data_IF_550150384877
#
_entry.id   IF_550150384877
#
_cell.length_a   1.000
_cell.length_b   1.000
_cell.length_c   1.000
_cell.angle_alpha   90.00
_cell.angle_beta   90.00
_cell.angle_gamma   90.00
#
_symmetry.space_group_name_H-M   'P 1'
#
loop_
_entity.id
_entity.type
_entity.pdbx_description
1 polymer ?
#
# COMPACT_ATOMS: atom_id res chain seq x y z
N UNK A 1 5.13 41.14 -59.84
CA UNK A 1 6.36 40.49 -60.11
C UNK A 1 6.85 39.98 -59.17
N UNK A 2 7.26 38.92 -58.53
CA UNK A 2 6.83 37.79 -58.98
C UNK A 2 5.80 36.59 -57.83
N UNK A 3 4.90 36.05 -58.22
CA UNK A 3 4.64 35.28 -59.09
C UNK A 3 4.89 33.47 -59.05
N UNK A 4 4.62 33.01 -58.35
CA UNK A 4 4.20 31.26 -59.42
C UNK A 4 4.70 30.40 -58.30
N UNK A 5 3.57 29.57 -58.34
CA UNK A 5 3.64 27.87 -59.06
C UNK A 5 4.31 26.72 -57.85
N UNK A 6 3.37 25.91 -57.07
CA UNK A 6 2.93 24.69 -57.11
C UNK A 6 4.23 23.29 -57.29
N UNK A 7 3.99 22.38 -56.01
CA UNK A 7 4.10 21.49 -56.71
C UNK A 7 4.30 20.74 -55.25
N UNK A 8 3.78 19.65 -54.70
CA UNK A 8 2.76 18.68 -54.54
C UNK A 8 2.98 16.91 -55.02
N UNK A 9 3.62 16.50 -53.39
CA UNK A 9 3.81 15.30 -53.00
C UNK A 9 3.41 15.05 -51.36
N UNK A 10 2.83 14.13 -51.11
CA UNK A 10 2.58 12.95 -51.31
C UNK A 10 2.86 12.07 -50.50
N UNK A 11 2.78 12.16 -49.51
CA UNK A 11 2.98 11.09 -48.50
C UNK A 11 2.69 11.24 -47.22
N UNK A 12 1.12 10.40 -47.29
CA UNK A 12 0.64 10.08 -46.25
C UNK A 12 1.34 8.79 -45.92
N UNK A 13 1.23 8.24 -44.08
CA UNK A 13 2.25 7.63 -44.13
C UNK A 13 1.42 7.71 -42.34
N UNK A 14 1.30 6.03 -41.91
CA UNK A 14 -0.13 5.97 -42.09
C UNK A 14 -0.80 5.84 -40.09
N UNK A 15 -1.84 5.94 -39.76
CA UNK A 15 -3.08 5.27 -38.63
C UNK A 15 -1.85 5.11 -37.73
N UNK A 16 -2.31 6.42 -37.24
CA UNK A 16 -2.44 6.15 -35.21
C UNK A 16 -3.22 5.08 -34.90
N UNK A 17 -3.11 3.81 -34.91
CA UNK A 17 -4.26 2.95 -34.90
C UNK A 17 -4.00 1.20 -35.22
N UNK A 18 -3.14 0.67 -33.94
CA UNK A 18 -3.07 -0.26 -33.13
C UNK A 18 -2.35 -0.35 -31.94
N UNK A 19 -2.69 -0.78 -31.17
CA UNK A 19 -1.92 -0.93 -29.80
C UNK A 19 -1.25 -2.48 -30.34
N UNK A 20 0.05 -2.32 -31.01
CA UNK A 20 0.73 -3.28 -31.13
C UNK A 20 1.56 -4.05 -29.89
N UNK A 21 0.74 -5.29 -29.59
CA UNK A 21 1.42 -6.25 -28.96
C UNK A 21 3.19 -6.36 -28.91
N UNK A 22 3.79 -5.87 -28.07
CA UNK A 22 5.09 -5.98 -28.15
C UNK A 22 5.70 -7.11 -28.91
N UNK A 23 6.22 -7.69 -29.13
CA UNK A 23 6.80 -9.16 -30.11
C UNK A 23 6.85 -10.18 -29.01
N UNK A 24 6.52 -11.64 -28.71
CA UNK A 24 6.08 -12.25 -27.51
C UNK A 24 8.17 -12.22 -27.22
N UNK A 25 9.73 -12.04 -28.03
CA UNK A 25 10.80 -12.32 -27.93
C UNK A 25 11.07 -11.40 -26.73
N UNK A 26 10.71 -10.16 -27.32
CA UNK A 26 10.89 -8.57 -26.55
C UNK A 26 9.76 -8.60 -25.52
N UNK A 27 9.09 -9.22 -25.31
CA UNK A 27 8.05 -9.48 -23.64
C UNK A 27 9.02 -10.49 -23.10
N UNK A 28 9.20 -11.44 -23.88
CA UNK A 28 10.23 -12.46 -22.92
C UNK A 28 11.20 -12.09 -22.17
N UNK A 29 12.13 -11.01 -23.27
CA UNK A 29 13.44 -10.46 -22.47
C UNK A 29 13.22 -8.93 -21.44
N UNK A 30 11.98 -8.92 -21.47
CA UNK A 30 11.77 -7.23 -20.96
C UNK A 30 11.17 -8.37 -19.36
N UNK A 31 10.82 -9.36 -19.66
CA UNK A 31 10.37 -9.88 -18.42
C UNK A 31 11.94 -10.63 -17.29
N UNK A 32 12.28 -11.30 -18.53
CA UNK A 32 13.36 -11.77 -17.45
C UNK A 32 14.49 -10.12 -16.87
N UNK A 33 14.39 -9.28 -17.43
CA UNK A 33 15.11 -8.30 -17.32
C UNK A 33 14.65 -7.79 -16.11
N UNK A 34 13.54 -7.33 -16.10
CA UNK A 34 12.32 -6.96 -15.08
C UNK A 34 12.65 -8.08 -13.92
N UNK A 35 12.64 -9.58 -13.70
CA UNK A 35 12.64 -10.09 -12.82
C UNK A 35 14.19 -10.41 -11.93
N UNK A 36 15.10 -9.65 -13.22
CA UNK A 36 16.88 -9.87 -12.66
C UNK A 36 16.71 -8.41 -11.85
N UNK A 37 16.31 -7.24 -11.99
CA UNK A 37 15.86 -5.69 -11.49
C UNK A 37 15.55 -6.44 -10.00
N UNK A 38 14.09 -6.90 -9.85
CA UNK A 38 13.49 -7.55 -8.96
C UNK A 38 14.87 -8.45 -7.76
N UNK A 39 15.16 -9.38 -8.65
CA UNK A 39 16.09 -10.29 -7.47
C UNK A 39 17.39 -9.03 -6.97
N UNK A 40 17.65 -8.01 -8.01
CA UNK A 40 18.77 -7.43 -7.54
C UNK A 40 18.63 -6.53 -6.30
N UNK A 41 17.50 -6.12 -6.78
CA UNK A 41 16.44 -5.17 -5.32
C UNK A 41 16.07 -5.84 -4.18
N UNK A 42 15.86 -7.08 -4.14
CA UNK A 42 15.78 -7.98 -2.98
C UNK A 42 16.83 -8.26 -2.67
N UNK A 43 17.56 -8.63 -3.08
CA UNK A 43 19.37 -8.80 -2.11
C UNK A 43 19.67 -8.18 -1.58
N UNK A 44 19.43 -6.99 -1.35
CA UNK A 44 19.96 -5.70 -0.21
C UNK A 44 19.00 -5.67 0.58
N UNK A 45 17.96 -6.36 0.56
CA UNK A 45 17.18 -5.79 2.62
C UNK A 45 17.35 -7.49 2.76
N UNK A 46 17.44 -7.29 4.08
CA UNK A 46 17.61 -8.68 5.21
C UNK A 46 16.33 -9.34 4.88
N UNK A 47 16.33 -11.18 4.43
CA UNK A 47 15.51 -11.84 4.67
C UNK A 47 14.47 -11.86 3.10
N UNK A 48 14.93 -11.24 2.30
CA UNK A 48 14.18 -11.18 1.31
C UNK A 48 14.26 -12.21 0.13
N UNK A 49 15.65 -12.80 0.45
CA UNK A 49 15.97 -13.72 -0.43
C UNK A 49 17.11 -14.68 0.25
N UNK A 50 18.03 -15.58 -0.30
CA UNK A 50 18.95 -17.00 0.53
C UNK A 50 19.89 -15.79 0.41
N UNK A 51 20.64 -14.66 -0.44
CA UNK A 51 21.74 -14.32 -0.85
C UNK A 51 21.62 -12.74 0.03
N UNK A 52 20.24 -12.02 0.51
CA UNK A 52 20.34 -11.05 1.38
C UNK A 52 20.92 -11.65 2.55
N UNK A 53 20.77 -10.33 3.40
CA UNK A 53 21.71 -10.56 4.97
C UNK A 53 20.81 -11.08 5.63
N UNK A 54 21.75 -11.81 6.31
CA UNK A 54 21.31 -13.17 7.35
C UNK A 54 21.07 -12.81 8.98
N UNK A 55 20.35 -12.85 9.75
CA UNK A 55 20.63 -12.93 11.04
C UNK A 55 21.86 -13.41 11.67
N UNK A 56 22.24 -13.39 12.87
CA UNK A 56 23.17 -14.26 13.42
C UNK A 56 22.73 -15.88 13.47
N UNK A 57 23.10 -16.64 13.03
CA UNK A 57 22.87 -18.32 13.43
C UNK A 57 22.99 -18.58 14.84
N UNK A 58 21.67 -19.19 15.17
CA UNK A 58 21.08 -19.72 16.68
C UNK A 58 22.08 -20.36 17.44
N UNK A 59 23.57 -21.60 16.54
CA UNK A 59 24.73 -21.92 17.31
C UNK A 59 25.17 -21.37 17.69
N UNK A 60 25.45 -20.13 18.11
CA UNK A 60 26.56 -18.85 18.41
C UNK A 60 26.23 -18.33 19.85
N UNK A 61 27.08 -18.01 20.52
CA UNK A 61 26.45 -16.90 21.82
C UNK A 61 25.36 -15.88 21.43
N UNK A 62 26.16 -15.02 20.71
CA UNK A 62 25.47 -13.78 20.21
C UNK A 62 23.92 -14.69 19.31
N UNK A 63 23.98 -16.04 18.49
CA UNK A 63 22.36 -16.17 18.13
C UNK A 63 21.47 -16.30 19.22
N UNK A 64 22.18 -16.65 20.53
CA UNK A 64 21.47 -17.42 21.56
C UNK A 64 20.97 -16.03 22.27
N UNK A 65 21.75 -14.89 22.38
CA UNK A 65 21.31 -13.73 23.12
C UNK A 65 20.21 -13.24 21.77
N UNK A 66 20.38 -13.43 20.62
CA UNK A 66 19.27 -13.24 19.67
C UNK A 66 18.08 -13.38 19.97
N UNK A 67 17.88 -14.77 19.85
CA UNK A 67 16.60 -15.45 20.02
C UNK A 67 15.72 -15.36 21.54
N UNK A 68 16.56 -14.82 22.56
CA UNK A 68 16.23 -14.47 23.81
C UNK A 68 15.71 -13.11 23.69
N UNK A 69 16.34 -11.92 22.81
CA UNK A 69 15.87 -10.50 22.40
C UNK A 69 14.06 -11.48 21.78
N UNK A 70 13.79 -12.03 20.54
CA UNK A 70 13.55 -11.96 19.74
C UNK A 70 12.66 -12.37 20.57
N UNK A 71 12.48 -13.16 21.61
CA UNK A 71 11.24 -13.67 22.60
C UNK A 71 10.95 -12.82 23.48
N UNK A 72 11.49 -11.57 23.70
CA UNK A 72 10.90 -10.69 24.76
C UNK A 72 10.13 -9.67 23.52
N UNK A 73 10.71 -9.61 22.39
CA UNK A 73 10.16 -8.28 21.82
C UNK A 73 8.79 -9.22 21.48
N UNK A 74 8.48 -10.16 21.56
CA UNK A 74 7.04 -11.06 21.19
C UNK A 74 6.45 -10.57 22.25
N UNK A 75 6.70 -11.26 23.23
CA UNK A 75 6.11 -11.18 24.35
C UNK A 75 5.55 -9.50 24.81
N UNK A 76 6.67 -8.56 24.66
CA UNK A 76 6.02 -6.83 24.87
C UNK A 76 5.44 -6.29 23.75
N UNK A 77 5.28 -6.89 22.34
CA UNK A 77 4.03 -6.84 21.63
C UNK A 77 2.96 -6.95 21.91
N UNK A 78 2.76 -8.30 22.06
CA UNK A 78 1.44 -8.79 23.12
C UNK A 78 1.10 -8.75 24.23
N UNK A 79 1.98 -7.76 25.20
CA UNK A 79 1.53 -7.14 26.21
C UNK A 79 1.11 -5.77 26.42
N UNK A 80 1.64 -5.26 24.94
CA UNK A 80 1.20 -3.74 24.37
C UNK A 80 -0.04 -3.92 23.83
N UNK A 81 -0.49 -4.36 22.90
CA UNK A 81 -2.00 -5.14 22.03
C UNK A 81 -2.52 -5.19 23.02
N UNK A 82 -2.53 -5.65 24.16
CA UNK A 82 -3.70 -6.20 25.23
C UNK A 82 -3.92 -5.10 25.93
N UNK A 83 -2.87 -4.00 26.47
CA UNK A 83 -2.65 -2.79 27.23
C UNK A 83 -3.34 -1.89 26.32
N UNK A 84 -3.36 -1.56 25.09
CA UNK A 84 -3.74 -0.74 24.67
C UNK A 84 -4.89 -0.71 23.74
N UNK A 85 -5.20 -1.98 23.19
CA UNK A 85 -6.48 -2.36 22.22
C UNK A 85 -7.33 -1.43 21.84
N UNK A 86 -7.48 -1.33 20.39
CA UNK A 86 -6.25 -2.11 19.43
C UNK A 86 -4.53 -1.30 19.71
N UNK A 87 -4.80 -0.32 20.04
CA UNK A 87 -3.15 0.60 19.74
C UNK A 87 -3.22 1.85 20.43
N UNK A 88 -1.70 2.19 20.68
CA UNK A 88 -1.41 3.44 21.56
C UNK A 88 -2.45 4.88 21.01
N UNK A 89 -1.88 4.33 19.88
CA UNK A 89 -2.04 5.50 18.77
C UNK A 89 -3.46 5.15 17.87
N UNK A 90 -4.42 5.50 18.60
CA UNK A 90 -6.05 5.14 18.21
C UNK A 90 -6.45 6.58 17.11
N UNK A 91 -7.54 5.94 16.46
CA UNK A 91 -8.11 6.86 15.43
C UNK A 91 -9.42 6.46 15.31
N UNK A 92 -10.61 7.43 15.11
CA UNK A 92 -11.79 7.29 14.56
C UNK A 92 -12.51 8.07 13.52
N UNK A 93 -13.44 7.83 12.70
CA UNK A 93 -13.51 8.34 11.66
C UNK A 93 -13.65 10.28 11.55
N UNK A 94 -13.74 10.17 12.64
CA UNK A 94 -13.37 11.97 12.84
C UNK A 94 -12.00 12.40 12.57
N UNK A 95 -10.93 12.00 12.49
CA UNK A 95 -9.53 12.14 12.32
C UNK A 95 -9.53 11.57 10.78
N UNK A 96 -9.97 10.67 9.82
CA UNK A 96 -10.66 10.99 8.54
C UNK A 96 -11.07 12.16 8.06
N UNK A 97 -12.19 12.54 8.94
CA UNK A 97 -12.46 13.94 8.08
C UNK A 97 -11.68 14.92 8.32
N UNK A 98 -10.71 15.12 9.29
CA UNK A 98 -9.66 16.10 9.70
C UNK A 98 -8.91 15.98 8.30
N UNK A 99 -8.61 14.88 7.71
CA UNK A 99 -7.37 14.95 7.00
C UNK A 99 -7.60 14.66 5.59
N UNK A 100 -9.11 15.03 5.55
CA UNK A 100 -9.81 15.29 3.79
C UNK A 100 -10.25 16.47 4.24
N UNK A 101 -10.70 16.86 5.24
CA UNK A 101 -11.06 18.77 5.64
C UNK A 101 -9.71 19.35 4.57
N UNK A 102 -8.50 18.71 5.64
CA UNK A 102 -7.15 19.93 5.67
C UNK A 102 -7.15 19.67 3.95
N UNK A 103 -6.52 18.49 3.38
CA UNK A 103 -5.93 17.93 2.50
C UNK A 103 -7.05 18.67 1.19
N UNK A 104 -8.16 19.15 1.10
CA UNK A 104 -9.25 20.12 0.40
C UNK A 104 -9.46 20.89 0.42
N UNK A 105 -8.47 21.63 1.30
CA UNK A 105 -8.38 23.34 2.01
C UNK A 105 -10.22 23.73 2.41
N UNK A 106 -10.90 22.22 3.07
CA UNK A 106 -12.22 22.67 3.85
C UNK A 106 -13.62 22.22 2.41
N UNK A 107 -13.34 21.97 1.69
CA UNK A 107 -14.12 21.76 0.60
C UNK A 107 -15.01 20.67 0.87
N UNK A 108 -16.16 20.61 1.29
CA UNK A 108 -17.52 19.50 1.61
C UNK A 108 -17.68 19.22 0.81
N UNK A 109 -17.96 19.92 -0.36
CA UNK A 109 -19.12 19.45 -1.63
C UNK A 109 -18.46 19.23 -2.71
N UNK A 110 -18.81 18.20 -3.63
CA UNK A 110 -17.71 18.16 -5.22
C UNK A 110 -19.45 17.22 -6.29
N UNK A 111 -19.58 18.82 -6.86
CA UNK A 111 -20.80 18.32 -7.89
C UNK A 111 -20.26 18.54 -9.28
N UNK A 112 -19.17 18.85 -9.62
CA UNK A 112 -18.93 19.30 -10.93
C UNK A 112 -17.67 18.53 -11.53
N UNK A 113 -17.42 18.76 -13.01
CA UNK A 113 -16.13 17.82 -13.63
C UNK A 113 -14.61 18.50 -13.04
N UNK A 114 -14.40 19.95 -12.79
CA UNK A 114 -13.58 20.43 -12.16
C UNK A 114 -13.09 19.57 -10.97
N UNK A 115 -14.09 19.38 -10.17
CA UNK A 115 -13.77 18.28 -8.77
C UNK A 115 -13.49 17.34 -9.19
N UNK A 116 -14.24 16.64 -10.10
CA UNK A 116 -13.68 15.03 -10.71
C UNK A 116 -12.24 15.27 -11.08
N UNK A 117 -11.66 16.36 -11.55
CA UNK A 117 -10.27 16.23 -12.11
C UNK A 117 -9.38 16.95 -10.78
N UNK A 118 -10.08 17.49 -9.94
CA UNK A 118 -9.21 17.44 -8.83
C UNK A 118 -8.91 16.29 -7.87
N UNK A 119 -10.09 15.58 -7.23
CA UNK A 119 -9.97 14.48 -6.72
C UNK A 119 -8.88 13.25 -6.50
N UNK A 120 -8.32 13.25 -7.84
CA UNK A 120 -7.27 12.66 -8.06
C UNK A 120 -5.87 13.19 -7.41
N UNK A 121 -5.38 14.56 -7.40
CA UNK A 121 -4.34 15.09 -6.74
C UNK A 121 -4.46 15.37 -5.61
N UNK A 122 -5.71 15.36 -4.57
CA UNK A 122 -5.98 14.78 -2.97
C UNK A 122 -5.65 13.41 -2.62
N UNK A 123 -6.36 12.68 -3.28
CA UNK A 123 -6.30 11.42 -2.94
C UNK A 123 -4.43 11.11 -3.00
N UNK A 124 -3.91 11.36 -4.07
CA UNK A 124 -2.72 11.26 -4.56
C UNK A 124 -1.58 12.20 -3.56
N UNK A 125 -1.67 13.04 -2.63
CA UNK A 125 -1.26 13.97 -1.66
C UNK A 125 -1.42 13.09 -0.23
N UNK A 126 -2.70 12.55 -0.26
CA UNK A 126 -3.02 11.60 1.17
C UNK A 126 -2.14 10.30 0.61
N UNK A 127 -2.08 9.52 -0.14
CA UNK A 127 -1.32 8.73 -0.42
C UNK A 127 0.35 8.21 -0.70
N UNK A 128 0.88 9.80 -0.83
CA UNK A 128 2.20 9.88 -0.40
C UNK A 128 2.28 10.13 1.17
N UNK A 129 2.06 10.11 1.71
CA UNK A 129 1.98 9.86 3.19
C UNK A 129 1.98 8.48 3.13
N UNK A 130 1.09 7.79 2.94
CA UNK A 130 0.65 6.39 3.09
C UNK A 130 2.20 4.90 2.52
N UNK A 131 2.42 6.08 1.44
CA UNK A 131 4.14 5.92 0.84
C UNK A 131 5.06 5.91 1.77
N UNK A 132 4.80 7.08 2.75
CA UNK A 132 5.87 7.74 3.75
C UNK A 132 6.07 6.91 5.26
N UNK A 133 4.97 6.39 5.37
CA UNK A 133 4.77 5.70 6.30
C UNK A 133 5.27 3.89 6.24
N UNK A 134 4.94 3.17 4.65
CA UNK A 134 5.02 2.51 4.08
C UNK A 134 7.01 1.60 4.31
N UNK A 135 7.73 3.16 3.65
CA UNK A 135 8.98 3.26 4.25
C UNK A 135 9.29 3.14 5.39
N UNK A 136 9.16 3.76 6.39
CA UNK A 136 9.29 4.13 7.73
C UNK A 136 9.12 2.64 8.20
N UNK A 137 7.85 2.11 8.01
CA UNK A 137 7.56 0.52 8.62
C UNK A 137 8.42 -0.27 7.86
N UNK A 138 9.44 -0.05 6.23
CA UNK A 138 9.50 -1.57 6.28
C UNK A 138 10.63 -1.87 6.38
N UNK A 139 11.94 -0.49 7.15
CA UNK A 139 12.61 -0.34 7.83
C UNK A 139 12.73 -0.63 8.98
N UNK A 140 12.07 -1.13 10.12
CA UNK A 140 11.47 -1.47 10.98
C UNK A 140 11.16 -3.21 10.76
N UNK A 141 10.69 -3.20 10.12
CA UNK A 141 10.24 -4.63 9.45
C UNK A 141 11.81 -5.59 9.10
N UNK A 142 12.95 -4.93 8.48
CA UNK A 142 14.04 -5.38 8.04
C UNK A 142 15.22 -5.83 9.63
N UNK A 143 14.74 -4.53 10.35
CA UNK A 143 15.81 -4.61 11.44
C UNK A 143 14.95 -5.86 12.54
N UNK A 144 13.41 -6.06 12.93
CA UNK A 144 12.68 -6.68 13.10
C UNK A 144 13.15 -8.37 12.64
N UNK A 145 13.68 -8.53 11.12
CA UNK A 145 13.86 -9.79 10.86
C UNK A 145 15.27 -10.25 11.06
N UNK A 146 16.19 -8.73 11.25
CA UNK A 146 17.54 -9.35 12.24
C UNK A 146 17.79 -10.10 13.12
N UNK A 147 16.65 -9.80 13.82
CA UNK A 147 16.29 -10.16 15.26
C UNK A 147 15.50 -11.85 15.22
N UNK A 148 14.01 -11.74 14.74
CA UNK A 148 13.66 -12.70 15.03
C UNK A 148 14.00 -13.98 13.61
N UNK A 149 14.72 -13.59 12.48
CA UNK A 149 14.89 -14.39 11.47
C UNK A 149 13.42 -15.20 10.74
N UNK A 150 12.29 -14.53 10.48
CA UNK A 150 11.33 -14.96 10.44
C UNK A 150 10.37 -13.69 9.88
N UNK A 151 9.97 -13.44 8.55
CA UNK A 151 8.95 -12.55 8.15
C UNK A 151 7.75 -13.30 7.94
N UNK A 152 7.51 -14.71 8.41
CA UNK A 152 6.50 -15.52 8.46
C UNK A 152 5.78 -15.26 9.48
N UNK A 153 6.73 -15.24 11.08
CA UNK A 153 6.44 -14.79 12.43
C UNK A 153 5.99 -13.96 12.33
N UNK A 154 6.87 -12.55 11.50
CA UNK A 154 6.21 -10.94 12.06
C UNK A 154 5.00 -10.90 11.30
N UNK A 155 4.69 -11.07 10.09
CA UNK A 155 3.65 -11.18 9.78
C UNK A 155 2.91 -12.02 10.64
N UNK A 156 3.20 -12.93 10.77
CA UNK A 156 1.80 -13.47 11.51
C UNK A 156 1.33 -12.44 12.97
N UNK A 157 2.54 -12.23 13.25
CA UNK A 157 2.10 -11.53 14.51
C UNK A 157 1.14 -10.06 14.08
N UNK A 158 1.85 -9.27 13.26
CA UNK A 158 1.71 -7.91 12.62
C UNK A 158 -0.23 -7.78 11.85
N UNK A 159 -0.56 -9.15 11.37
CA UNK A 159 -1.40 -9.02 10.75
C UNK A 159 -1.16 -9.04 9.30
N UNK A 160 0.10 -9.12 9.16
CA UNK A 160 0.49 -8.69 6.96
C UNK A 160 1.21 -9.93 6.56
N UNK A 161 0.62 -9.70 5.03
CA UNK A 161 1.01 -10.98 4.15
C UNK A 161 2.38 -10.91 3.85
N UNK A 162 2.95 -12.39 3.39
CA UNK A 162 4.55 -11.64 2.72
C UNK A 162 4.42 -10.75 1.58
N UNK A 163 3.50 -10.27 1.17
CA UNK A 163 3.52 -9.25 0.10
C UNK A 163 3.61 -8.06 0.32
N UNK A 164 2.81 -8.04 1.44
CA UNK A 164 2.84 -6.60 2.00
C UNK A 164 4.09 -6.00 2.65
N UNK A 165 4.31 -6.99 3.20
CA UNK A 165 6.16 -6.92 3.93
C UNK A 165 6.98 -6.62 2.63
N UNK A 166 7.17 -7.68 1.85
CA UNK A 166 7.95 -7.74 0.93
C UNK A 166 7.80 -5.91 0.03
N UNK A 167 6.58 -5.22 -0.04
CA UNK A 167 6.54 -4.72 -0.34
C UNK A 167 7.04 -3.18 0.38
N UNK A 168 6.71 -3.13 1.74
CA UNK A 168 6.91 -2.11 2.82
C UNK A 168 8.64 -2.16 2.69
N UNK A 169 9.39 -3.29 2.74
CA UNK A 169 10.46 -3.37 2.97
C UNK A 169 11.12 -2.83 1.71
N UNK A 170 10.98 -3.28 0.33
CA UNK A 170 11.75 -2.50 -0.92
C UNK A 170 11.38 -0.96 -0.70
N UNK A 171 10.05 -0.12 -0.42
CA UNK A 171 9.59 0.86 -0.34
C UNK A 171 11.02 1.45 1.09
N UNK A 172 11.27 1.16 1.29
CA UNK A 172 11.81 1.37 2.44
C UNK A 172 13.44 1.89 2.23
N UNK A 173 14.02 1.89 1.05
CA UNK A 173 15.38 2.10 0.47
C UNK A 173 15.06 4.02 0.92
N UNK A 174 16.13 4.48 1.22
CA UNK A 174 16.77 5.76 1.18
C UNK A 174 16.63 6.76 -0.14
N UNK A 175 16.81 5.77 -0.92
CA UNK A 175 16.12 6.70 -2.49
C UNK A 175 15.13 6.89 -2.67
N UNK A 176 14.45 6.19 -1.89
CA UNK A 176 12.55 6.40 -2.07
C UNK A 176 12.42 7.42 -1.05
N UNK A 177 13.07 7.82 -0.36
CA UNK A 177 12.54 8.74 0.80
C UNK A 177 12.52 10.34 0.59
N UNK A 178 13.09 10.59 -0.78
CA UNK A 178 12.76 11.90 -0.97
C UNK A 178 14.35 12.83 -0.35
N UNK A 179 14.01 14.45 -0.39
CA UNK A 179 15.26 14.80 0.18
C UNK A 179 14.99 15.08 1.49
N UNK A 180 14.00 15.12 2.25
CA UNK A 180 13.62 15.17 3.68
C UNK A 180 13.46 13.93 4.18
N UNK A 181 13.66 13.01 3.83
CA UNK A 181 13.43 11.37 4.53
C UNK A 181 12.00 10.78 4.88
N UNK A 182 11.80 10.21 5.36
CA UNK A 182 10.64 9.58 5.77
C UNK A 182 9.99 10.55 7.01
N UNK A 183 9.85 12.35 6.58
CA UNK A 183 9.70 12.89 7.33
C UNK A 183 8.59 13.32 8.04
N UNK A 184 6.99 12.63 7.95
CA UNK A 184 5.99 12.65 8.48
C UNK A 184 5.53 13.27 9.85
N UNK A 185 5.29 14.15 10.45
CA UNK A 185 5.15 14.57 12.01
C UNK A 185 4.59 13.41 12.59
N UNK A 186 4.09 12.75 12.10
CA UNK A 186 3.26 11.99 13.25
C UNK A 186 4.25 10.41 13.14
N UNK A 187 4.84 10.16 12.19
CA UNK A 187 6.00 8.93 11.79
C UNK A 187 7.16 9.36 13.01
N UNK A 188 7.29 10.80 13.17
CA UNK A 188 8.30 11.65 14.40
C UNK A 188 7.56 10.88 15.53
N UNK A 189 6.49 11.31 15.71
CA UNK A 189 5.74 11.25 17.04
C UNK A 189 5.57 9.72 17.52
N UNK A 190 5.47 8.93 17.13
CA UNK A 190 5.50 7.59 17.17
C UNK A 190 6.98 6.91 17.51
N UNK A 191 8.39 7.35 16.63
CA UNK A 191 9.26 6.92 17.03
C UNK A 191 9.55 7.59 18.49
N UNK A 192 9.23 8.83 18.52
CA UNK A 192 9.80 9.26 19.58
C UNK A 192 8.96 8.99 21.02
N UNK A 193 7.83 8.33 20.86
CA UNK A 193 6.62 8.16 22.57
C UNK A 193 7.05 6.78 22.06
N UNK A 194 7.01 5.85 21.10
CA UNK A 194 7.38 4.59 21.75
C UNK A 194 8.64 3.80 21.78
N UNK A 195 10.01 4.86 21.06
CA UNK A 195 10.92 4.73 21.17
C UNK A 195 11.50 5.51 22.93
N UNK A 196 10.85 5.97 23.51
CA UNK A 196 11.01 6.18 25.47
C UNK A 196 10.61 5.10 26.00
N UNK A 197 9.84 4.39 25.49
CA UNK A 197 9.88 2.92 26.18
C UNK A 197 10.47 2.34 27.00
N UNK A 198 10.48 1.72 28.36
CA UNK A 198 11.31 0.72 28.62
C UNK A 198 11.20 -0.39 27.93
N UNK A 199 10.54 -1.08 27.32
CA UNK A 199 10.09 -2.43 26.38
C UNK A 199 10.33 -1.73 24.44
N UNK A 200 11.20 -0.64 24.69
CA UNK A 200 11.09 -0.64 23.08
C UNK A 200 11.53 -2.30 22.23
N UNK A 201 10.95 -2.03 21.57
CA UNK A 201 10.74 -3.14 19.98
C UNK A 201 10.44 -2.31 18.49
N UNK A 202 11.12 -2.73 17.73
CA UNK A 202 11.34 -2.19 16.41
C UNK A 202 9.23 -2.91 15.95
N UNK A 203 8.96 -4.23 16.69
CA UNK A 203 7.63 -4.34 16.55
C UNK A 203 6.40 -3.56 16.77
N UNK A 204 6.78 -2.98 18.25
CA UNK A 204 6.12 -2.66 18.81
C UNK A 204 5.94 -1.36 17.39
N UNK A 205 7.05 -0.29 17.41
CA UNK A 205 6.97 0.83 16.31
C UNK A 205 6.21 0.44 15.20
N UNK A 206 6.68 -0.77 14.15
CA UNK A 206 5.65 -1.22 13.27
C UNK A 206 3.91 -1.20 13.17
N UNK A 207 3.71 -1.70 14.57
CA UNK A 207 2.40 -1.96 15.30
C UNK A 207 1.77 -0.64 15.27
N UNK A 208 2.14 0.09 15.40
CA UNK A 208 1.72 1.86 16.08
C UNK A 208 1.85 2.48 14.65
N UNK A 209 3.30 2.25 13.28
CA UNK A 209 2.83 2.90 12.16
C UNK A 209 1.71 2.27 11.59
N UNK A 210 1.86 1.10 11.79
CA UNK A 210 0.71 0.16 10.82
C UNK A 210 -0.88 0.66 10.66
N UNK A 211 -0.70 1.59 12.52
CA UNK A 211 -2.35 1.74 12.40
C UNK A 211 -2.36 3.24 11.86
N UNK A 212 -1.38 4.00 11.87
CA UNK A 212 -1.66 5.54 11.50
C UNK A 212 -1.67 5.54 9.80
N UNK A 213 -0.90 4.46 9.30
CA UNK A 213 -0.73 4.38 7.89
C UNK A 213 -2.20 3.91 7.45
N UNK A 214 -2.80 2.76 8.32
CA UNK A 214 -4.20 2.28 8.11
C UNK A 214 -5.41 3.09 7.95
N UNK A 215 -5.36 4.63 8.95
CA UNK A 215 -5.78 5.59 9.02
C UNK A 215 -5.72 6.39 7.66
N UNK A 216 -4.32 6.29 7.31
CA UNK A 216 -4.47 7.67 6.19
C UNK A 216 -4.84 6.50 4.78
N UNK A 217 -4.98 5.43 4.61
CA UNK A 217 -5.22 4.70 3.68
C UNK A 217 -6.90 4.57 3.65
N UNK A 218 -7.80 4.42 4.69
CA UNK A 218 -8.57 5.25 4.88
C UNK A 218 -8.89 6.36 4.19
N UNK A 219 -8.43 7.61 4.28
CA UNK A 219 -8.51 8.79 3.86
C UNK A 219 -8.77 8.50 2.64
N UNK A 220 -7.23 7.90 1.71
CA UNK A 220 -7.55 7.72 0.63
C UNK A 220 -8.56 7.13 -0.09
N UNK A 221 -9.36 6.02 0.80
CA UNK A 221 -10.39 4.62 0.13
C UNK A 221 -11.42 6.20 0.20
N UNK A 222 -11.45 7.04 0.84
CA UNK A 222 -12.83 8.01 0.98
C UNK A 222 -12.50 9.50 -0.42
N UNK A 223 -11.48 9.47 -0.78
CA UNK A 223 -11.65 9.84 -2.23
C UNK A 223 -11.50 9.51 -2.86
N UNK A 224 -11.83 8.16 -3.05
CA UNK A 224 -11.52 7.04 -4.15
C UNK A 224 -13.39 6.88 -4.15
N UNK A 225 -14.15 6.90 -3.06
CA UNK A 225 -15.23 6.46 -3.31
C UNK A 225 -16.22 8.05 -3.34
N UNK A 226 -15.57 8.85 -3.11
CA UNK A 226 -15.77 10.78 -3.62
C UNK A 226 -15.69 10.91 -5.18
N UNK A 227 -14.50 9.77 -5.92
CA UNK A 227 -14.68 10.29 -7.21
C UNK A 227 -15.30 8.73 -8.29
N UNK A 228 -15.54 8.17 -7.60
CA UNK A 228 -16.95 7.08 -8.07
C UNK A 228 -18.29 7.77 -8.34
N UNK A 229 -18.25 8.23 -6.86
CA UNK A 229 -19.71 8.69 -6.90
C UNK A 229 -20.31 9.76 -7.81
N UNK A 230 -19.23 10.81 -7.84
CA UNK A 230 -19.45 11.79 -8.60
C UNK A 230 -18.86 11.56 -10.28
N UNK A 231 -18.29 10.29 -10.58
CA UNK A 231 -18.08 9.86 -12.21
C UNK A 231 -19.88 9.49 -12.09
N UNK A 232 -20.57 8.99 -11.55
CA UNK A 232 -21.80 8.36 -11.10
C UNK A 232 -22.96 9.10 -11.44
N UNK A 233 -22.93 10.01 -10.23
CA UNK A 233 -24.02 11.53 -10.75
C UNK A 233 -23.37 12.39 -11.90
N UNK A 234 -22.49 12.59 -12.19
CA UNK A 234 -21.99 13.03 -13.69
C UNK A 234 -22.20 12.23 -14.42
N UNK A 235 -22.36 11.46 -15.18
CA UNK A 235 -23.44 10.63 -15.94
C UNK A 235 -23.95 10.58 -16.19
N UNK A 236 -24.48 10.92 -17.61
CA UNK A 236 -25.90 11.23 -18.54
C UNK A 236 -25.79 12.62 -18.76
N UNK A 237 -24.86 13.32 -17.74
CA UNK A 237 -24.36 14.64 -18.15
C UNK A 237 -23.55 14.96 -18.97
N UNK A 238 -22.67 14.33 -19.39
CA UNK A 238 -21.10 14.07 -20.09
C UNK A 238 -21.34 12.63 -20.69
N UNK A 239 -20.26 12.94 -21.47
CA UNK A 239 -19.28 11.99 -22.39
C UNK A 239 -18.79 10.96 -21.01
N UNK A 240 -18.75 9.34 -21.60
CA UNK A 240 -17.51 8.68 -20.48
C UNK A 240 -16.55 8.63 -20.87
N UNK A 241 -15.77 8.87 -21.74
CA UNK A 241 -14.49 9.31 -22.03
C UNK A 241 -13.71 10.54 -21.36
N UNK A 242 -15.04 11.52 -20.99
CA UNK A 242 -14.32 12.98 -20.75
C UNK A 242 -14.46 12.69 -19.33
N UNK A 243 -14.96 11.73 -18.71
CA UNK A 243 -15.30 11.43 -17.41
C UNK A 243 -13.89 10.48 -17.04
N UNK A 244 -13.87 9.55 -18.04
CA UNK A 244 -12.62 8.75 -17.76
C UNK A 244 -10.95 9.41 -17.92
N UNK A 245 -11.46 10.29 -18.71
CA UNK A 245 -9.49 11.35 -18.52
C UNK A 245 -9.76 12.42 -17.28
N UNK A 246 -11.19 12.80 -17.32
CA UNK A 246 -11.32 13.52 -15.54
C UNK A 246 -11.09 12.96 -14.53
N UNK A 247 -11.04 11.86 -14.30
CA UNK A 247 -11.09 11.10 -13.05
C UNK A 247 -9.65 10.56 -12.78
N UNK A 248 -8.63 10.50 -13.75
CA UNK A 248 -7.31 10.25 -13.50
C UNK A 248 -7.64 8.76 -14.07
N UNK A 249 -8.91 7.88 -14.89
CA UNK A 249 -8.87 6.52 -14.95
C UNK A 249 -7.98 6.70 -16.49
N UNK A 250 -8.25 7.31 -17.27
CA UNK A 250 -7.50 7.19 -18.70
C UNK A 250 -7.93 6.80 -19.91
N UNK A 251 -8.76 6.09 -19.27
CA UNK A 251 -9.67 5.31 -20.54
C UNK A 251 -10.79 4.27 -19.81
N UNK A 252 -12.39 4.20 -20.51
CA UNK A 252 -13.58 4.30 -19.89
C UNK A 252 -13.50 2.44 -19.81
N UNK A 253 -13.03 1.63 -19.98
CA UNK A 253 -12.78 0.49 -19.54
C UNK A 253 -12.04 0.54 -17.96
N UNK A 254 -10.82 1.46 -17.58
CA UNK A 254 -10.18 1.42 -16.70
C UNK A 254 -11.01 1.94 -15.56
N UNK A 255 -11.97 3.23 -15.73
CA UNK A 255 -12.84 3.80 -15.62
C UNK A 255 -14.12 2.80 -14.86
N UNK A 256 -14.49 1.89 -15.58
CA UNK A 256 -15.29 0.83 -14.81
C UNK A 256 -14.87 0.18 -14.41
N UNK A 257 -13.41 -0.33 -14.47
CA UNK A 257 -13.00 -1.87 -13.59
C UNK A 257 -12.57 -0.66 -12.31
N UNK A 258 -12.50 0.52 -12.14
CA UNK A 258 -12.32 1.49 -10.69
C UNK A 258 -13.94 1.40 -9.99
N UNK A 259 -14.62 1.85 -10.63
CA UNK A 259 -16.08 1.80 -10.31
C UNK A 259 -16.50 0.00 -9.42
N UNK A 260 -16.23 -0.91 -10.19
CA UNK A 260 -16.06 -2.35 -9.91
C UNK A 260 -15.76 -2.51 -8.97
N UNK A 261 -14.17 -2.38 -8.80
CA UNK A 261 -13.55 -2.09 -7.14
C UNK A 261 -14.10 -1.67 -6.61
N UNK A 262 -14.22 -0.82 -6.96
CA UNK A 262 -14.51 0.53 -5.33
C UNK A 262 -15.79 -0.69 -4.16
N UNK A 263 -16.58 -0.62 -5.62
CA UNK A 263 -18.13 -1.54 -5.08
C UNK A 263 -18.28 -2.33 -4.56
N UNK A 264 -17.24 -3.30 -4.85
CA UNK A 264 -17.22 -4.52 -4.36
C UNK A 264 -16.48 -4.59 -3.99
N UNK A 265 -15.15 -3.75 -3.05
CA UNK A 265 -14.35 -3.49 -1.62
C UNK A 265 -15.37 -3.12 -0.34
N UNK A 266 -16.26 -1.82 -0.65
CA UNK A 266 -16.84 -1.05 -0.22
C UNK A 266 -18.30 -0.69 -0.46
N UNK A 267 -18.82 -1.01 -1.67
CA UNK A 267 -20.22 -1.12 -1.60
C UNK A 267 -20.56 0.21 -2.14
N UNK A 268 -21.78 1.04 -2.73
CA UNK A 268 -22.27 2.15 -2.74
C UNK A 268 -22.38 3.50 -2.02
N UNK A 269 -22.94 4.13 -2.95
CA UNK A 269 -23.58 5.24 -1.51
C UNK A 269 -24.27 5.10 -0.55
N UNK A 270 -23.91 5.04 0.89
CA UNK A 270 -25.37 4.66 2.15
C UNK A 270 -24.51 3.07 2.44
N UNK A 271 -23.07 2.25 1.78
CA UNK A 271 -23.32 0.97 2.40
C UNK A 271 -22.19 1.41 3.64
N UNK A 272 -22.62 0.60 4.73
CA UNK A 272 -22.14 0.69 6.13
C UNK A 272 -20.16 0.34 5.80
N UNK A 273 -19.58 -0.29 5.00
CA UNK A 273 -18.45 -0.83 4.40
C UNK A 273 -17.71 0.61 4.21
N UNK A 274 -18.17 1.76 3.95
CA UNK A 274 -17.54 2.72 3.30
C UNK A 274 -17.21 3.82 4.54
N UNK A 275 -17.86 3.19 6.28
CA UNK A 275 -16.90 3.99 7.29
C UNK A 275 -15.75 2.97 8.15
N UNK A 276 -15.11 3.48 7.50
CA UNK A 276 -13.52 2.79 8.37
C UNK A 276 -13.70 3.09 10.02
N UNK A 277 -13.41 2.11 10.38
CA UNK A 277 -13.37 2.10 11.65
C UNK A 277 -12.40 1.39 12.27
N UNK A 278 -11.20 1.53 12.90
CA UNK A 278 -9.78 0.76 13.67
C UNK A 278 -10.40 -0.59 13.98
N UNK A 279 -11.52 -0.44 14.82
CA UNK A 279 -11.70 -1.59 15.39
C UNK A 279 -13.01 -2.76 14.67
N UNK A 280 -13.13 -1.78 13.95
CA UNK A 280 -13.97 -3.23 13.10
C UNK A 280 -13.48 -3.86 12.09
N UNK A 281 -11.71 -3.49 11.48
CA UNK A 281 -11.15 -4.38 10.77
C UNK A 281 -10.13 -5.76 11.56
N UNK A 282 -10.70 -5.61 12.73
CA UNK A 282 -9.87 -6.79 13.55
C UNK A 282 -10.90 -8.33 13.22
N UNK A 283 -11.70 -8.06 13.01
CA UNK A 283 -13.27 -8.77 12.75
C UNK A 283 -12.69 -10.11 11.99
N UNK A 284 -11.86 -10.17 11.10
CA UNK A 284 -11.79 -10.68 9.66
C UNK A 284 -11.08 -11.96 10.39
N UNK A 285 -11.44 -13.46 10.53
CA UNK A 285 -11.04 -14.66 11.04
C UNK A 285 -9.45 -14.86 9.71
N UNK A 286 -9.00 -15.81 9.93
CA UNK A 286 -8.04 -16.18 8.67
C UNK A 286 -8.64 -17.27 8.47
N UNK A 287 -8.73 -16.89 6.94
CA UNK A 287 -9.66 -18.43 5.98
C UNK A 287 -8.90 -19.56 6.64
N UNK A 288 -9.93 -20.54 6.51
CA UNK A 288 -9.79 -21.96 7.46
C UNK A 288 -8.78 -22.49 6.65
N UNK A 289 -8.01 -22.98 7.36
CA UNK A 289 -7.13 -24.08 6.29
C UNK A 289 -7.69 -25.08 6.39
N UNK A 290 -8.51 -25.84 5.11
CA UNK A 290 -8.91 -26.98 5.28
C UNK A 290 -7.85 -27.61 5.62
N UNK A 291 -8.23 -28.91 6.97
CA UNK A 291 -7.40 -29.96 7.40
C UNK A 291 -7.81 -31.43 6.71
N UNK A 292 -7.08 -31.61 5.76
CA UNK A 292 -7.22 -32.75 5.15
C UNK A 292 -7.24 -33.80 6.04
N UNK A 293 -8.01 -34.32 6.87
CA UNK A 293 -8.06 -35.22 7.79
C UNK A 293 -7.61 -36.71 6.42
N UNK A 294 -6.25 -37.17 7.19
CA UNK A 294 -5.85 -38.63 7.20
C UNK A 294 -6.66 -39.93 7.60
N UNK A 295 -7.32 -39.92 6.81
CA UNK A 295 -8.47 -41.48 7.11
C UNK A 295 -7.37 -42.47 7.63
N UNK A 296 -7.10 -42.68 9.12
CA UNK A 296 -6.63 -44.06 9.35
C UNK A 296 -7.15 -45.19 9.14
N UNK A 297 -6.89 -45.92 7.65
CA UNK A 297 -7.35 -47.05 7.49
C UNK A 297 -6.75 -48.58 7.75
N UNK A 298 -6.64 -49.09 9.04
CA UNK A 298 -6.36 -50.43 9.79
C UNK A 298 -7.15 -51.49 9.78
N UNK A 299 -7.95 -52.34 8.67
CA UNK A 299 -8.20 -53.66 9.18
C UNK A 299 -8.56 -54.11 8.03
N UNK A 300 -8.16 -55.36 6.98
CA UNK A 300 -8.53 -56.40 6.84
C UNK A 300 -7.11 -57.19 7.12
#
# INVERSE_FOLDING_TARGET
MPADRRRGLGRGAPGAGAGGELPPEVLAETRRLCEEMGREIESRFPGLRPDSPQPVPAGTPAGEERLERAARWLDDLMWHKRMYRPARFRWWPEHLVDICTKTTGGQLDFSTMAHLQLLPQHRDSVRDVVHQFSGAIGQRLADSYMTLGSYDTIGRELGLTMAEIRGMVIWSDVENAGPEGWSHPQISRVLRVVGRQPFRSPLIETWELLQLSRMYQAAVDIFEDLTVDLIGELRGQRLDEVLAAASGSGTVRRMEQRIQRADAARGGPGDPRRYPTQFLSIAAPPASVTTMSKSAGRAT
#
